data_IF_554345785988
#
_entry.id   IF_554345785988
#
_cell.length_a   1.000
_cell.length_b   1.000
_cell.length_c   1.000
_cell.angle_alpha   90.00
_cell.angle_beta   90.00
_cell.angle_gamma   90.00
#
_symmetry.space_group_name_H-M   'P 1'
#
loop_
_entity.id
_entity.type
_entity.pdbx_description
1 polymer ?
#
# COMPACT_ATOMS: atom_id res chain seq x y z
N UNK A 1 -4.62 -12.45 -4.39
CA UNK A 1 -4.10 -10.69 -5.41
C UNK A 1 -4.84 -10.79 -6.79
N UNK A 2 -5.15 -9.87 -7.50
CA UNK A 2 -6.02 -9.59 -8.88
C UNK A 2 -4.53 -9.53 -9.58
N UNK A 3 -4.93 -9.66 -11.02
CA UNK A 3 -3.62 -9.43 -12.07
C UNK A 3 -3.16 -7.91 -11.82
N UNK A 4 -4.03 -7.09 -11.81
CA UNK A 4 -3.94 -5.23 -11.84
C UNK A 4 -2.68 -5.13 -10.39
N UNK A 5 -3.13 -6.02 -9.39
CA UNK A 5 -2.08 -6.49 -8.43
C UNK A 5 -0.81 -6.40 -8.14
N UNK A 6 -0.91 -7.58 -8.71
CA UNK A 6 0.41 -8.43 -9.20
C UNK A 6 1.70 -7.41 -10.19
N UNK A 7 1.04 -6.92 -11.44
CA UNK A 7 1.82 -6.24 -12.47
C UNK A 7 2.34 -5.16 -11.30
N UNK A 8 1.51 -4.23 -10.56
CA UNK A 8 1.86 -3.11 -9.82
C UNK A 8 3.20 -3.34 -8.99
N UNK A 9 2.90 -4.68 -7.53
CA UNK A 9 3.87 -5.18 -7.00
C UNK A 9 5.63 -5.27 -8.23
N UNK A 10 4.84 -6.24 -9.20
CA UNK A 10 6.46 -5.92 -10.48
C UNK A 10 6.61 -4.74 -10.59
N UNK A 11 6.43 -3.84 -10.78
CA UNK A 11 6.91 -2.27 -11.33
C UNK A 11 7.14 -2.02 -9.89
N UNK A 12 6.93 -1.90 -8.81
CA UNK A 12 7.04 -1.61 -7.36
C UNK A 12 9.05 -2.04 -7.84
N UNK A 13 8.88 -3.75 -7.52
CA UNK A 13 10.16 -4.01 -7.15
C UNK A 13 11.29 -3.85 -8.06
N UNK A 14 11.00 -3.87 -9.49
CA UNK A 14 11.69 -3.35 -10.58
C UNK A 14 12.13 -2.02 -10.92
N UNK A 15 11.29 -0.88 -9.99
CA UNK A 15 11.88 0.57 -9.65
C UNK A 15 11.12 1.10 -11.44
N UNK A 16 10.16 0.39 -11.60
CA UNK A 16 9.86 0.99 -13.27
C UNK A 16 8.57 1.42 -12.65
N UNK A 17 8.38 2.68 -13.84
CA UNK A 17 7.31 3.68 -13.95
C UNK A 17 6.11 2.77 -14.52
N UNK A 18 5.00 2.68 -14.16
CA UNK A 18 4.34 1.78 -15.09
C UNK A 18 2.74 2.18 -14.62
N UNK A 19 1.65 2.15 -15.68
CA UNK A 19 0.10 2.75 -15.31
C UNK A 19 -0.84 1.79 -16.10
N UNK A 20 -1.73 1.40 -15.38
CA UNK A 20 -2.65 0.53 -15.92
C UNK A 20 -4.37 0.76 -15.53
N UNK A 21 -5.39 1.18 -16.19
CA UNK A 21 -6.64 1.64 -15.69
C UNK A 21 -6.48 2.66 -14.54
N UNK A 22 -7.00 2.36 -13.62
CA UNK A 22 -6.94 3.56 -12.67
C UNK A 22 -5.18 3.43 -11.60
N UNK A 23 -4.49 2.42 -11.72
CA UNK A 23 -3.38 2.23 -10.79
C UNK A 23 -2.52 2.93 -11.66
N UNK A 24 -1.43 3.11 -11.17
CA UNK A 24 -0.09 3.43 -11.23
C UNK A 24 1.04 4.03 -10.57
N UNK A 25 2.16 3.61 -10.78
CA UNK A 25 3.75 3.50 -10.29
C UNK A 25 4.96 4.45 -10.83
N UNK A 26 4.69 5.60 -10.14
CA UNK A 26 6.10 6.26 -10.55
C UNK A 26 6.78 6.30 -9.73
N UNK A 27 8.52 5.93 -10.01
CA UNK A 27 9.59 5.56 -9.13
C UNK A 27 10.77 6.91 -9.18
N UNK A 28 10.72 7.41 -8.46
CA UNK A 28 11.91 8.30 -7.99
C UNK A 28 13.23 8.21 -7.09
N UNK A 29 14.11 8.10 -7.48
CA UNK A 29 15.30 7.97 -6.33
C UNK A 29 14.65 7.12 -5.37
N UNK A 30 14.68 6.09 -5.65
CA UNK A 30 13.98 4.71 -4.74
C UNK A 30 13.22 4.40 -4.29
N UNK A 31 12.07 5.39 -4.32
CA UNK A 31 11.01 5.68 -3.46
C UNK A 31 10.11 5.47 -4.80
N UNK A 32 9.44 4.12 -4.64
CA UNK A 32 7.78 4.40 -5.59
C UNK A 32 6.81 4.80 -4.75
N UNK A 33 6.11 5.55 -5.67
CA UNK A 33 4.88 6.34 -5.49
C UNK A 33 3.88 5.83 -5.85
N UNK A 34 2.49 4.82 -5.47
CA UNK A 34 1.61 4.35 -5.97
C UNK A 34 0.19 5.49 -6.00
N UNK A 35 -0.54 5.61 -7.15
CA UNK A 35 -1.83 6.41 -7.01
C UNK A 35 -2.60 5.27 -7.10
N UNK A 36 -4.07 5.81 -7.02
CA UNK A 36 -5.38 4.66 -7.19
C UNK A 36 -5.89 6.62 -7.98
N UNK A 37 -6.87 6.41 -9.09
CA UNK A 37 -7.38 7.31 -9.48
C UNK A 37 -7.12 8.91 -9.37
N UNK A 38 -5.40 8.48 -9.63
CA UNK A 38 -4.42 9.91 -9.56
C UNK A 38 -4.06 10.12 -8.10
N UNK A 39 -4.63 9.83 -6.88
CA UNK A 39 -4.84 9.99 -5.50
C UNK A 39 -3.44 9.43 -4.85
N UNK A 40 -2.71 10.06 -4.28
CA UNK A 40 -1.30 8.82 -3.47
C UNK A 40 -2.09 8.29 -2.49
N UNK A 41 -1.76 6.67 -2.47
CA UNK A 41 -2.02 5.46 -1.45
C UNK A 41 -1.05 4.97 -1.01
N UNK A 42 0.16 4.85 -1.45
CA UNK A 42 1.10 4.65 -0.98
C UNK A 42 2.39 4.46 -1.57
N UNK A 43 3.74 5.02 -0.39
CA UNK A 43 4.91 5.14 -0.76
C UNK A 43 6.07 3.96 -0.20
N UNK A 44 6.70 3.42 -1.19
CA UNK A 44 7.39 2.02 -0.86
C UNK A 44 8.54 2.74 -1.10
N UNK A 45 9.56 2.58 0.07
CA UNK A 45 11.28 2.99 -0.24
C UNK A 45 11.41 1.44 0.36
N UNK A 46 13.03 1.44 0.54
CA UNK A 46 14.05 0.20 0.54
C UNK A 46 13.82 0.00 2.10
N UNK A 47 13.42 0.87 3.03
CA UNK A 47 13.31 0.51 4.56
C UNK A 47 11.84 0.34 4.88
N UNK A 48 10.60 0.88 4.18
CA UNK A 48 9.47 1.43 4.32
C UNK A 48 8.42 1.34 3.86
N UNK A 49 7.00 1.37 4.15
CA UNK A 49 6.13 1.22 3.48
C UNK A 49 4.94 2.15 4.28
N UNK A 50 4.71 3.43 3.46
CA UNK A 50 3.97 4.03 4.01
C UNK A 50 2.36 4.24 3.25
N UNK A 51 1.04 4.51 4.09
CA UNK A 51 -0.25 4.11 3.35
C UNK A 51 -0.54 5.37 3.68
N UNK A 52 -1.77 5.63 2.45
CA UNK A 52 -2.60 6.28 2.47
C UNK A 52 -4.19 5.90 1.78
N UNK A 53 -5.28 6.46 2.10
CA UNK A 53 -6.58 6.56 2.01
C UNK A 53 -6.93 6.83 0.85
N UNK A 54 -6.22 7.78 0.00
CA UNK A 54 -6.34 7.89 -1.36
C UNK A 54 -7.41 9.39 -1.20
N UNK A 55 -7.92 9.88 -0.30
CA UNK A 55 -9.31 10.46 0.01
C UNK A 55 -10.40 10.07 0.16
N UNK A 56 -10.24 8.94 -0.34
CA UNK A 56 -11.82 7.79 0.09
C UNK A 56 -11.58 6.34 0.51
N UNK A 57 -11.90 6.03 1.55
CA UNK A 57 -11.80 4.85 2.18
C UNK A 57 -12.64 3.77 1.04
N UNK A 58 -12.32 3.26 -0.15
CA UNK A 58 -12.96 2.28 -0.76
C UNK A 58 -12.29 1.18 -0.90
N UNK A 59 -13.22 -0.14 -1.16
CA UNK A 59 -12.46 -1.50 -1.52
C UNK A 59 -11.52 -1.96 -2.53
N UNK A 60 -11.56 -0.51 -3.38
CA UNK A 60 -10.31 -0.74 -4.15
C UNK A 60 -8.83 -0.31 -3.63
N UNK A 61 -9.15 0.68 -2.63
CA UNK A 61 -7.70 1.53 -2.26
C UNK A 61 -7.82 0.40 -1.13
N UNK A 62 -8.66 -0.58 -0.71
CA UNK A 62 -7.94 -1.24 0.88
C UNK A 62 -7.74 -2.18 0.08
N UNK A 63 -7.69 -3.06 -1.53
CA UNK A 63 -7.30 -4.17 -1.90
C UNK A 63 -5.95 -3.95 -2.80
N UNK A 64 -5.88 -2.53 -2.83
CA UNK A 64 -4.25 -2.01 -3.19
C UNK A 64 -3.39 -2.29 -2.44
N UNK A 65 -3.88 -1.47 -1.25
CA UNK A 65 -3.21 -1.34 0.59
C UNK A 65 -2.45 -2.80 0.45
N UNK A 66 -3.66 -3.77 0.70
CA UNK A 66 -2.82 -4.87 1.41
C UNK A 66 -2.34 -5.71 -0.04
N UNK A 67 -2.58 -5.95 -0.76
CA UNK A 67 -1.51 -6.01 -2.02
C UNK A 67 0.07 -5.59 -1.87
N UNK A 68 0.14 -4.38 -1.57
CA UNK A 68 1.34 -3.63 -1.61
C UNK A 68 2.23 -4.43 0.18
N UNK A 69 0.97 -4.40 1.03
CA UNK A 69 1.83 -4.80 2.36
C UNK A 69 2.31 -6.38 2.31
N UNK A 70 1.02 -7.20 1.57
CA UNK A 70 1.41 -8.79 1.45
C UNK A 70 2.79 -8.64 0.81
N UNK A 71 3.30 -7.97 -0.11
CA UNK A 71 4.66 -7.98 -0.70
C UNK A 71 5.30 -7.57 0.01
N UNK A 72 5.73 -6.23 0.35
CA UNK A 72 6.69 -5.06 1.20
C UNK A 72 6.84 -5.29 2.66
N UNK A 73 5.85 -6.16 3.40
CA UNK A 73 5.89 -6.23 4.71
C UNK A 73 5.53 -7.65 5.16
N UNK A 74 5.26 -7.72 6.43
CA UNK A 74 4.70 -9.26 6.64
C UNK A 74 3.16 -9.59 6.13
N UNK A 75 3.12 -10.59 5.16
CA UNK A 75 1.69 -10.80 4.91
C UNK A 75 0.83 -11.46 6.42
N UNK A 76 0.96 -12.05 6.87
CA UNK A 76 0.69 -12.47 8.06
C UNK A 76 0.31 -11.54 9.33
N UNK A 77 1.28 -10.70 10.02
CA UNK A 77 0.84 -9.81 10.92
C UNK A 77 0.62 -8.48 10.93
N UNK A 78 0.66 -8.04 9.20
CA UNK A 78 0.02 -6.61 8.55
C UNK A 78 -0.82 -6.65 8.14
N UNK A 79 -1.18 -5.37 7.20
CA UNK A 79 -2.65 -5.15 7.15
C UNK A 79 -3.55 -4.33 7.28
N UNK A 80 -4.66 -3.85 6.34
CA UNK A 80 -5.73 -2.91 6.54
C UNK A 80 -6.55 -4.11 6.49
N UNK A 81 -7.73 -3.31 7.41
CA UNK A 81 -8.94 -3.79 7.69
C UNK A 81 -9.90 -3.04 7.88
N UNK A 82 -11.38 -3.32 7.52
CA UNK A 82 -12.30 -2.17 8.34
C UNK A 82 -13.22 -2.87 9.28
N UNK A 83 -13.83 -2.44 10.34
CA UNK A 83 -14.95 -3.26 11.19
C UNK A 83 -15.27 -1.80 11.57
N UNK A 84 -16.64 -2.09 11.98
CA UNK A 84 -17.91 -1.08 12.62
C UNK A 84 -17.57 -0.02 11.87
N UNK A 85 -17.74 -0.15 10.70
CA UNK A 85 -17.90 0.95 9.14
C UNK A 85 -16.21 2.09 9.26
N UNK A 86 -15.61 1.51 10.24
CA UNK A 86 -13.86 1.95 10.49
C UNK A 86 -12.73 1.51 9.77
N UNK A 87 -11.83 2.13 9.33
CA UNK A 87 -10.14 1.52 8.71
C UNK A 87 -9.34 0.65 10.20
N UNK A 88 -9.03 0.00 10.06
CA UNK A 88 -7.60 -0.55 10.81
C UNK A 88 -6.58 -0.89 10.26
N UNK A 89 -5.39 -0.81 10.67
CA UNK A 89 -4.28 -1.12 10.64
C UNK A 89 -3.61 -2.03 11.61
N UNK A 90 -3.26 -3.14 11.09
CA UNK A 90 -2.73 -4.46 12.06
C UNK A 90 -1.48 -3.84 11.57
N UNK A 91 -0.39 -4.31 12.64
CA UNK A 91 1.03 -3.75 11.83
C UNK A 91 1.80 -5.09 13.48
N UNK A 92 2.11 -5.85 12.74
CA UNK A 92 2.91 -7.19 14.09
C UNK A 92 2.00 -7.41 14.95
N UNK A 93 0.65 -7.46 14.47
CA UNK A 93 -0.22 -7.75 15.68
C UNK A 93 -0.74 -6.96 16.28
N UNK A 94 -0.68 -5.91 16.36
CA UNK A 94 -0.98 -4.88 17.09
C UNK A 94 -2.07 -4.20 15.97
N UNK A 95 -3.11 -3.93 17.17
CA UNK A 95 -4.24 -2.69 15.65
C UNK A 95 -3.84 -1.46 15.93
N UNK A 96 -4.15 -0.35 15.18
CA UNK A 96 -3.90 0.83 16.00
C UNK A 96 -5.07 1.34 14.34
N UNK A 97 -5.63 2.32 14.94
CA UNK A 97 -6.51 3.51 13.56
C UNK A 97 -5.81 3.78 12.83
N UNK A 98 -6.89 3.92 11.61
CA UNK A 98 -6.11 4.23 10.41
C UNK A 98 -5.95 5.43 10.37
N UNK A 99 -4.37 6.19 10.06
CA UNK A 99 -3.90 7.12 9.70
C UNK A 99 -3.89 7.53 8.40
N UNK A 100 -3.87 8.48 7.62
CA UNK A 100 -3.17 8.69 6.49
C UNK A 100 -1.50 9.03 6.88
N UNK A 101 -0.28 8.24 6.47
CA UNK A 101 0.97 8.52 6.28
C UNK A 101 1.30 7.08 7.30
N UNK A 102 0.43 6.20 7.69
CA UNK A 102 0.96 5.48 9.07
C UNK A 102 2.12 4.62 8.18
N UNK A 103 3.76 4.27 8.36
CA UNK A 103 4.43 3.97 8.18
C UNK A 103 4.69 2.23 8.89
N UNK A 104 4.82 1.57 8.00
CA UNK A 104 5.21 0.27 8.47
C UNK A 104 7.08 0.06 8.43
N UNK A 105 7.51 0.13 9.66
CA UNK A 105 9.13 -0.03 9.31
C UNK A 105 9.54 -1.00 10.27
N UNK A 106 10.60 -2.09 9.32
CA UNK A 106 11.21 -3.56 9.79
C UNK A 106 11.85 -3.07 11.04
N UNK A 107 11.07 -3.98 11.92
CA UNK A 107 11.98 -3.95 13.12
C UNK A 107 13.23 -4.81 12.79
N UNK A 108 14.29 -4.18 13.12
CA UNK A 108 15.72 -4.67 13.13
C UNK A 108 15.76 -5.85 13.72
#
# INVERSE_FOLDING_TARGET
>A
MRKIESLMNTAIKNNANWSRANTSVVTEDGVSTVRLHGNKIAEVGEAFVRIFDGGWQSNTTKSRLNAIINEFCNAYTDGVFQKDFAWYIRDNKVTHDFTNGYEFVEFA
#
